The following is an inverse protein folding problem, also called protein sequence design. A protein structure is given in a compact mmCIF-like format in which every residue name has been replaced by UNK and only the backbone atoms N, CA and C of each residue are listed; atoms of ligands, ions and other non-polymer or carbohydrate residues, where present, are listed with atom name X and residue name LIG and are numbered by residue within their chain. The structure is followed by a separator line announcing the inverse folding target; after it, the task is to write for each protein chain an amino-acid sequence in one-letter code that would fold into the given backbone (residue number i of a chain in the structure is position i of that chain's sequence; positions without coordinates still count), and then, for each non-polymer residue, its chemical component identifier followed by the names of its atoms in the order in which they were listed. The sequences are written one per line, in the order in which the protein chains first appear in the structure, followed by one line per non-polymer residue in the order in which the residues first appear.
data_IF_939165614538
#
_entry.id   IF_939165614538
#
_cell.length_a   1.000
_cell.length_b   1.000
_cell.length_c   1.000
_cell.angle_alpha   90.00
_cell.angle_beta   90.00
_cell.angle_gamma   90.00
#
_symmetry.space_group_name_H-M   'P 1'
#
loop_
_entity.id
_entity.type
_entity.pdbx_description
1 polymer ?
#
# COMPACT_ATOMS: atom_id res chain seq x y z
N UNK A 1 -0.55 14.92 -10.16
CA UNK A 1 0.85 15.39 -9.65
C UNK A 1 0.81 16.81 -9.32
N UNK A 2 0.19 17.55 -9.07
CA UNK A 2 0.03 18.99 -8.77
C UNK A 2 -0.93 18.52 -6.80
N UNK A 3 -1.65 17.54 -7.04
CA UNK A 3 -2.85 17.45 -5.38
C UNK A 3 -1.89 16.52 -5.06
N UNK A 4 -0.91 15.56 -5.87
CA UNK A 4 -0.32 14.07 -4.77
C UNK A 4 1.03 14.93 -4.47
N UNK A 5 1.70 15.53 -4.93
CA UNK A 5 3.23 16.51 -4.66
C UNK A 5 3.34 17.84 -4.07
N UNK A 6 1.65 18.82 -3.64
CA UNK A 6 1.55 19.84 -3.40
C UNK A 6 2.50 21.05 -4.35
N UNK A 7 2.36 20.40 -5.55
CA UNK A 7 3.52 21.34 -7.16
C UNK A 7 2.09 22.20 -7.34
N UNK A 8 2.71 23.07 -8.14
CA UNK A 8 2.42 24.14 -9.03
C UNK A 8 2.62 24.19 -11.01
N UNK A 9 3.21 23.25 -10.91
CA UNK A 9 3.34 22.86 -12.31
C UNK A 9 2.01 22.98 -13.37
N UNK A 10 2.31 23.80 -14.42
CA UNK A 10 1.22 24.29 -15.49
C UNK A 10 1.69 23.16 -16.48
N UNK A 11 3.15 23.23 -16.65
CA UNK A 11 2.95 21.87 -17.90
C UNK A 11 4.73 20.96 -17.27
N UNK A 12 4.13 19.35 -16.99
CA UNK A 12 5.01 18.91 -16.60
C UNK A 12 5.68 17.90 -17.36
N UNK A 13 5.43 17.88 -18.79
CA UNK A 13 5.98 16.93 -19.87
C UNK A 13 6.62 17.44 -20.95
N UNK A 14 6.78 19.36 -20.78
CA UNK A 14 7.77 20.07 -21.46
C UNK A 14 8.97 19.37 -21.57
N UNK A 15 9.80 18.82 -22.67
CA UNK A 15 11.19 18.69 -22.50
C UNK A 15 12.20 19.87 -22.72
N UNK A 16 11.50 20.95 -22.74
CA UNK A 16 12.54 21.92 -22.50
C UNK A 16 12.76 22.70 -20.75
N UNK A 17 13.95 22.21 -20.99
CA UNK A 17 14.33 22.44 -19.24
C UNK A 17 15.80 22.89 -18.98
N UNK A 18 16.19 23.66 -18.52
CA UNK A 18 17.11 23.90 -17.65
C UNK A 18 17.35 23.51 -15.88
N UNK A 19 18.59 22.93 -15.85
CA UNK A 19 19.00 22.62 -14.35
C UNK A 19 20.40 22.64 -13.79
N UNK A 20 20.93 23.39 -12.93
CA UNK A 20 22.35 23.35 -12.49
C UNK A 20 22.84 21.73 -12.53
N UNK A 21 24.18 21.69 -12.28
CA UNK A 21 24.75 20.29 -12.54
C UNK A 21 24.33 19.66 -11.21
N UNK A 22 24.57 20.99 -9.85
CA UNK A 22 24.20 20.52 -8.67
C UNK A 22 22.58 20.12 -8.14
N UNK A 23 22.08 20.86 -9.20
CA UNK A 23 20.31 20.12 -8.64
C UNK A 23 19.80 18.98 -9.27
N UNK A 24 21.02 18.18 -10.29
CA UNK A 24 20.64 17.24 -11.26
C UNK A 24 21.61 15.99 -10.20
N UNK A 25 22.70 16.64 -9.74
CA UNK A 25 23.83 15.38 -8.93
C UNK A 25 22.73 15.16 -7.64
N UNK A 26 21.69 15.85 -7.24
CA UNK A 26 20.77 16.17 -6.11
C UNK A 26 19.77 15.21 -6.00
N UNK A 27 19.53 15.79 -7.45
CA UNK A 27 17.89 14.39 -7.80
C UNK A 27 18.13 13.10 -7.95
N UNK A 28 18.93 12.83 -9.33
CA UNK A 28 20.20 11.64 -9.15
C UNK A 28 18.43 10.71 -10.17
N UNK A 29 18.24 11.99 -11.55
CA UNK A 29 16.79 10.88 -12.34
C UNK A 29 17.37 9.45 -13.02
N UNK A 30 16.47 8.42 -12.25
CA UNK A 30 16.88 6.93 -13.14
C UNK A 30 15.83 6.72 -14.18
N UNK A 31 14.74 7.44 -14.68
CA UNK A 31 13.89 6.64 -15.10
C UNK A 31 13.92 6.86 -16.57
N UNK A 32 13.79 6.00 -17.34
CA UNK A 32 14.06 6.08 -18.71
C UNK A 32 12.83 6.96 -19.51
N UNK A 33 13.17 7.39 -20.89
CA UNK A 33 12.35 7.60 -21.51
C UNK A 33 11.02 9.00 -20.86
N UNK A 34 10.00 8.76 -21.24
CA UNK A 34 8.66 10.08 -21.23
C UNK A 34 8.51 10.22 -19.62
N UNK A 35 9.06 9.08 -18.65
CA UNK A 35 9.02 9.39 -16.88
C UNK A 35 9.86 10.43 -16.37
N UNK A 36 11.21 10.18 -17.00
CA UNK A 36 12.31 11.18 -16.58
C UNK A 36 11.39 12.16 -16.77
N UNK A 37 10.95 13.03 -17.28
CA UNK A 37 10.01 14.42 -17.16
C UNK A 37 9.03 14.58 -15.96
N UNK A 38 8.68 13.88 -15.71
CA UNK A 38 7.93 13.52 -14.48
C UNK A 38 8.55 13.09 -12.73
N UNK A 39 9.97 12.23 -13.17
CA UNK A 39 10.94 12.23 -12.23
C UNK A 39 11.38 13.25 -11.91
N UNK A 40 12.03 14.26 -12.41
CA UNK A 40 12.86 15.33 -12.19
C UNK A 40 11.36 16.63 -11.68
N UNK A 41 10.17 16.26 -11.99
CA UNK A 41 9.49 17.63 -11.21
C UNK A 41 9.41 17.11 -9.95
N UNK A 42 9.00 15.79 -9.87
CA UNK A 42 8.48 15.64 -8.25
C UNK A 42 9.43 15.13 -7.64
N UNK A 43 10.70 15.03 -8.26
CA UNK A 43 12.28 15.15 -7.31
C UNK A 43 12.46 16.49 -6.84
N UNK A 44 12.40 16.87 -8.00
CA UNK A 44 13.38 18.70 -7.42
C UNK A 44 11.94 19.33 -6.73
N UNK A 45 10.78 18.91 -6.61
CA UNK A 45 9.87 19.21 -5.23
C UNK A 45 9.68 19.03 -3.96
N UNK A 46 10.62 17.33 -3.86
CA UNK A 46 10.84 16.63 -2.76
C UNK A 46 12.21 17.10 -2.10
N UNK A 47 13.23 17.41 -2.99
CA UNK A 47 14.43 18.19 -2.73
C UNK A 47 14.68 19.49 -2.23
N UNK A 48 13.10 20.41 -2.30
CA UNK A 48 12.87 22.16 -1.90
C UNK A 48 13.62 22.20 -3.06
N UNK A 49 13.75 21.91 -4.45
CA UNK A 49 14.95 23.21 -5.29
C UNK A 49 14.08 23.92 -5.65
N UNK A 50 14.54 25.63 -5.85
CA UNK A 50 13.53 26.85 -6.64
C UNK A 50 13.35 26.34 -8.00
N UNK A 51 12.40 26.39 -8.10
CA UNK A 51 11.63 26.22 -9.99
C UNK A 51 10.94 27.43 -10.15
N UNK A 52 10.98 27.59 -11.35
CA UNK A 52 10.33 28.82 -11.99
C UNK A 52 9.76 28.10 -13.43
N UNK A 53 8.71 28.29 -13.83
CA UNK A 53 8.25 28.21 -15.30
C UNK A 53 8.29 29.40 -15.82
N UNK A 54 8.73 29.38 -17.29
CA UNK A 54 8.55 30.20 -17.99
C UNK A 54 7.66 29.99 -18.98
N UNK A 55 6.48 31.29 -19.13
CA UNK A 55 5.39 30.85 -20.12
C UNK A 55 5.68 30.83 -21.74
N UNK A 56 5.81 29.79 -22.54
CA UNK A 56 5.93 30.04 -23.89
C UNK A 56 4.40 29.42 -24.47
N UNK A 57 4.56 30.45 -25.97
CA UNK A 57 3.21 29.97 -26.39
C UNK A 57 3.35 29.43 -27.24
N UNK A 58 2.40 27.88 -27.21
CA UNK A 58 2.30 26.67 -27.75
C UNK A 58 1.89 26.59 -29.39
N UNK A 59 2.38 26.46 -30.07
CA UNK A 59 1.76 26.81 -31.55
C UNK A 59 2.00 25.47 -31.83
N UNK A 60 0.54 25.22 -32.64
CA UNK A 60 -0.08 23.91 -33.35
C UNK A 60 0.93 22.69 -34.04
N UNK A 61 1.42 22.27 -33.55
CA UNK A 61 2.45 21.33 -34.34
C UNK A 61 1.88 20.78 -35.95
N UNK A 62 2.27 20.92 -37.02
CA UNK A 62 2.31 20.23 -37.77
C UNK A 62 2.64 18.35 -37.59
N UNK A 63 1.71 17.32 -37.96
CA UNK A 63 2.45 16.16 -38.10
C UNK A 63 1.29 15.56 -36.81
N UNK A 64 1.43 14.21 -36.90
CA UNK A 64 0.77 13.19 -36.49
C UNK A 64 0.97 13.19 -34.63
N UNK A 65 -0.03 13.06 -33.89
CA UNK A 65 0.36 12.91 -32.52
C UNK A 65 1.30 11.47 -31.94
N UNK A 66 2.52 11.50 -31.39
CA UNK A 66 3.01 10.44 -31.56
C UNK A 66 2.78 9.67 -29.97
N UNK A 67 2.00 10.43 -29.21
CA UNK A 67 1.87 9.98 -27.92
C UNK A 67 0.18 9.42 -27.97
N UNK A 68 0.22 8.25 -26.86
CA UNK A 68 -0.57 7.51 -27.09
C UNK A 68 -0.87 7.55 -25.49
N UNK A 69 -2.30 8.29 -25.46
CA UNK A 69 -2.81 9.41 -24.19
C UNK A 69 -2.74 8.32 -23.05
N UNK A 70 -3.77 6.75 -23.55
CA UNK A 70 -3.74 6.01 -21.61
C UNK A 70 -2.80 5.26 -21.90
N UNK A 71 -1.97 4.89 -22.84
CA UNK A 71 -0.56 4.29 -22.29
C UNK A 71 0.21 5.02 -21.55
N UNK A 72 0.54 5.85 -21.86
CA UNK A 72 1.36 7.11 -21.72
C UNK A 72 0.63 7.69 -19.89
N UNK A 73 -0.15 7.82 -19.78
CA UNK A 73 -1.04 8.62 -18.86
C UNK A 73 -0.65 7.32 -18.12
N UNK A 74 -1.41 5.77 -17.97
CA UNK A 74 -1.13 5.05 -17.27
C UNK A 74 0.24 5.08 -16.45
N UNK A 75 1.57 5.04 -17.37
CA UNK A 75 2.63 4.94 -16.96
C UNK A 75 3.31 5.86 -16.14
N UNK A 76 2.50 7.57 -16.01
CA UNK A 76 2.71 8.37 -15.19
C UNK A 76 2.25 8.56 -14.16
N UNK A 77 1.04 7.66 -14.06
CA UNK A 77 0.19 7.52 -12.50
C UNK A 77 1.05 6.39 -12.21
N UNK A 78 1.08 5.22 -12.82
CA UNK A 78 1.94 4.27 -11.98
C UNK A 78 3.07 4.44 -11.34
N UNK A 79 4.32 5.70 -11.64
CA UNK A 79 5.31 6.40 -10.89
C UNK A 79 4.93 7.50 -10.01
N UNK A 80 3.60 8.12 -10.42
CA UNK A 80 2.88 8.93 -9.06
C UNK A 80 2.75 8.14 -7.68
N UNK A 81 2.27 6.98 -8.28
CA UNK A 81 1.06 5.54 -6.82
C UNK A 81 2.83 5.77 -5.95
N UNK A 82 4.08 5.03 -6.64
CA UNK A 82 4.72 4.69 -6.42
C UNK A 82 5.90 5.49 -5.43
N UNK A 83 5.43 7.19 -5.88
CA UNK A 83 6.51 8.45 -5.31
C UNK A 83 5.65 8.58 -4.27
N UNK A 84 4.55 8.64 -4.13
CA UNK A 84 3.05 9.17 -3.11
C UNK A 84 2.15 8.09 -2.25
N UNK A 85 2.73 6.91 -1.59
CA UNK A 85 2.41 5.95 -1.26
C UNK A 85 1.63 6.21 -0.10
N UNK A 86 1.69 7.73 0.37
CA UNK A 86 1.11 7.80 1.69
C UNK A 86 -0.42 7.85 1.72
N UNK A 87 -0.15 9.22 0.66
CA UNK A 87 -1.77 9.60 0.22
C UNK A 87 -2.90 8.38 -0.91
N UNK A 88 -2.38 7.68 -1.51
CA UNK A 88 -2.88 6.84 -2.12
C UNK A 88 -3.16 5.51 -1.49
N UNK A 89 -2.58 5.21 -0.71
CA UNK A 89 -2.74 3.59 0.28
C UNK A 89 -3.13 3.67 1.58
N UNK A 90 -2.64 4.59 2.58
CA UNK A 90 -2.56 4.81 4.01
C UNK A 90 -4.35 4.94 4.27
N UNK A 91 -4.28 5.63 3.96
CA UNK A 91 -6.41 6.52 4.37
C UNK A 91 -7.02 5.22 3.87
N UNK A 92 -7.25 4.69 2.39
CA UNK A 92 -7.92 3.67 2.15
C UNK A 92 -8.05 2.31 3.04
N UNK A 93 -6.49 2.20 3.09
CA UNK A 93 -6.03 0.64 4.07
C UNK A 93 -6.84 0.87 5.06
N UNK A 94 -6.60 2.03 6.16
CA UNK A 94 -7.03 2.19 7.79
C UNK A 94 -7.85 2.08 7.32
N UNK A 95 -9.21 2.66 6.29
CA UNK A 95 -10.51 3.43 6.61
C UNK A 95 -11.42 1.28 5.99
N UNK A 96 -10.76 0.62 5.44
CA UNK A 96 -11.03 -0.77 5.47
C UNK A 96 -10.99 -1.48 6.54
N UNK A 97 -9.62 -1.67 6.66
CA UNK A 97 -9.26 -2.29 8.49
C UNK A 97 -10.56 -1.94 9.53
N UNK A 98 -10.42 -0.66 9.25
CA UNK A 98 -11.65 -0.18 10.56
C UNK A 98 -13.13 -0.48 10.54
N UNK A 99 -13.56 -0.20 8.99
CA UNK A 99 -14.42 -0.99 8.81
C UNK A 99 -14.95 -2.63 9.15
N UNK A 100 -13.91 -3.17 8.77
CA UNK A 100 -13.97 -5.10 8.46
C UNK A 100 -13.37 -5.16 10.19
N UNK A 101 -12.93 -4.56 10.92
CA UNK A 101 -13.04 -5.01 12.14
C UNK A 101 -14.23 -4.61 13.13
N UNK A 102 -14.73 -3.13 12.59
CA UNK A 102 -16.18 -2.92 13.05
C UNK A 102 -17.39 -4.10 13.05
N UNK A 103 -17.13 -4.67 11.48
CA UNK A 103 -18.21 -5.48 10.89
C UNK A 103 -18.28 -6.41 12.06
N UNK A 104 -16.42 -7.01 12.25
CA UNK A 104 -16.68 -8.40 12.97
C UNK A 104 -16.69 -8.40 14.39
N UNK A 105 -16.72 -7.40 14.90
CA UNK A 105 -17.00 -6.83 16.45
C UNK A 105 -18.65 -6.87 16.05
N UNK A 106 -19.35 -6.08 14.85
CA UNK A 106 -20.84 -6.09 14.99
C UNK A 106 -21.46 -7.59 15.45
N UNK A 107 -20.91 -8.38 14.11
CA UNK A 107 -21.22 -9.29 13.83
C UNK A 107 -20.68 -10.79 15.00
N UNK A 108 -19.81 -10.45 15.60
CA UNK A 108 -19.33 -11.53 16.78
C UNK A 108 -20.31 -10.89 18.24
N UNK A 109 -20.90 -9.97 18.52
CA UNK A 109 -21.23 -9.39 19.21
C UNK A 109 -22.89 -9.80 19.32
N UNK A 110 -23.49 -10.12 18.38
CA UNK A 110 -24.94 -10.87 17.65
C UNK A 110 -25.55 -9.09 17.77
N UNK A 111 -25.07 -8.09 17.46
CA UNK A 111 -26.10 -6.62 17.49
C UNK A 111 -26.67 -6.68 16.13
N UNK A 112 -26.13 -7.73 15.04
CA UNK A 112 -26.65 -7.04 13.70
C UNK A 112 -28.18 -8.16 13.86
N UNK A 113 -29.13 -7.69 13.33
CA UNK A 113 -30.03 -8.54 13.17
C UNK A 113 -31.26 -7.75 11.96
N UNK A 114 -31.80 -8.58 11.47
CA UNK A 114 -32.92 -7.90 10.15
C UNK A 114 -33.81 -8.81 10.43
N UNK A 115 -35.35 -7.88 10.46
CA UNK A 115 -36.47 -8.13 11.11
C UNK A 115 -36.71 -9.70 11.74
N UNK A 116 -35.64 -9.61 12.88
CA UNK A 116 -35.17 -10.68 14.27
C UNK A 116 -34.74 -11.74 14.18
N UNK A 117 -34.39 -12.33 12.66
CA UNK A 117 -32.59 -13.00 11.72
C UNK A 117 -31.50 -12.91 12.41
N UNK A 118 -30.42 -13.56 12.63
CA UNK A 118 -29.46 -13.03 12.97
C UNK A 118 -28.55 -12.85 11.41
N UNK A 119 -28.48 -11.65 11.12
CA UNK A 119 -27.37 -11.35 10.10
C UNK A 119 -25.92 -11.53 10.42
N UNK A 120 -25.59 -12.11 11.63
CA UNK A 120 -24.03 -12.21 12.47
C UNK A 120 -23.21 -12.94 10.90
N UNK A 121 -23.69 -14.09 10.58
CA UNK A 121 -22.23 -14.74 9.41
C UNK A 121 -22.24 -13.32 8.01
N UNK A 122 -23.13 -12.99 7.57
CA UNK A 122 -22.91 -11.91 6.21
C UNK A 122 -22.40 -11.03 6.70
N UNK A 123 -22.80 -10.58 7.96
CA UNK A 123 -22.02 -9.45 7.90
C UNK A 123 -20.29 -9.29 8.64
N UNK A 124 -19.94 -10.96 9.16
CA UNK A 124 -18.93 -11.53 9.09
C UNK A 124 -18.13 -12.00 8.08
N UNK A 125 -19.03 -12.13 6.62
CA UNK A 125 -18.05 -11.94 5.41
C UNK A 125 -17.78 -10.48 5.44
N UNK A 126 -18.59 -9.34 5.43
CA UNK A 126 -18.12 -8.30 4.81
C UNK A 126 -17.05 -7.79 5.84
N UNK A 127 -16.81 -8.18 7.20
CA UNK A 127 -15.65 -7.73 7.78
C UNK A 127 -14.79 -8.72 6.99
N UNK A 128 -14.25 -9.93 6.83
CA UNK A 128 -13.33 -10.57 6.34
C UNK A 128 -12.98 -9.59 5.02
N UNK A 129 -13.84 -9.71 3.97
CA UNK A 129 -13.28 -8.77 2.62
C UNK A 129 -12.80 -7.25 2.93
N UNK A 130 -13.35 -6.50 3.81
CA UNK A 130 -12.65 -5.20 4.06
C UNK A 130 -11.82 -5.49 5.50
N UNK A 131 -11.64 -6.40 6.32
CA UNK A 131 -10.29 -6.63 6.68
C UNK A 131 -9.10 -7.14 5.96
N UNK A 132 -9.16 -7.61 5.33
CA UNK A 132 -8.25 -8.50 4.10
C UNK A 132 -8.09 -7.77 3.15
N UNK A 133 -8.79 -6.69 2.08
CA UNK A 133 -8.41 -5.84 1.31
C UNK A 133 -7.65 -4.97 1.77
N UNK A 134 -8.15 -3.88 3.23
CA UNK A 134 -7.52 -2.99 4.03
C UNK A 134 -5.89 -3.70 4.20
N UNK A 135 -6.08 -4.63 4.91
CA UNK A 135 -4.67 -4.97 4.89
C UNK A 135 -3.51 -5.49 4.01
N UNK A 136 -4.20 -5.81 2.67
CA UNK A 136 -3.18 -5.96 1.10
C UNK A 136 -2.91 -4.34 1.11
N UNK A 137 -3.68 -3.12 1.06
CA UNK A 137 -3.78 -2.28 0.62
C UNK A 137 -2.53 -1.74 1.20
N UNK A 138 -2.44 -1.58 2.69
CA UNK A 138 -1.46 -1.42 3.61
C UNK A 138 -0.19 -1.75 3.71
N UNK A 139 -0.22 -3.55 3.08
CA UNK A 139 1.37 -3.85 2.72
C UNK A 139 1.45 -3.40 1.55
N UNK A 140 1.08 -2.86 0.60
CA UNK A 140 1.64 -2.84 -0.66
C UNK A 140 1.79 -0.98 -0.40
N UNK A 141 1.11 -0.49 0.68
CA UNK A 141 1.97 0.95 0.85
C UNK A 141 3.43 0.55 1.91
N UNK A 142 3.52 -0.04 2.36
CA UNK A 142 4.26 -0.76 3.15
C UNK A 142 5.61 -1.08 2.53
N UNK A 143 5.51 -1.99 1.42
CA UNK A 143 6.07 -1.97 0.09
C UNK A 143 6.65 -1.00 -0.22
N UNK A 144 6.01 -0.15 -0.87
CA UNK A 144 5.86 0.75 -1.56
C UNK A 144 6.91 1.79 -0.97
N UNK A 145 6.73 2.18 0.39
CA UNK A 145 7.55 2.71 1.09
C UNK A 145 9.20 2.47 1.45
N UNK A 146 9.37 0.98 1.55
CA UNK A 146 10.65 0.13 1.38
C UNK A 146 10.86 0.43 0.69
N UNK A 147 10.59 0.42 -0.81
CA UNK A 147 11.12 0.43 -2.22
C UNK A 147 11.36 1.65 -2.13
N UNK A 148 10.63 3.03 -1.82
CA UNK A 148 11.06 4.54 -2.05
C UNK A 148 12.13 4.24 -1.32
N UNK A 149 12.96 3.94 -0.12
CA UNK A 149 13.85 4.67 0.85
C UNK A 149 15.32 3.91 0.25
N UNK A 150 14.64 2.32 -0.33
CA UNK A 150 15.74 1.87 -0.93
C UNK A 150 16.60 2.44 -2.07
N UNK A 151 15.84 3.53 -2.34
CA UNK A 151 16.25 4.02 -3.40
C UNK A 151 16.82 5.92 -3.25
N UNK A 152 16.88 5.85 -1.95
CA UNK A 152 16.91 6.97 -1.32
C UNK A 152 15.99 8.36 -1.55
N UNK A 153 14.92 8.10 -1.78
CA UNK A 153 14.07 9.20 -1.87
C UNK A 153 13.30 10.03 -0.73
N UNK A 154 13.40 9.12 0.11
CA UNK A 154 13.04 9.44 1.57
C UNK A 154 14.13 9.03 2.59
N UNK A 155 15.10 8.98 2.32
CA UNK A 155 16.19 8.70 3.05
C UNK A 155 15.99 9.54 4.23
N UNK A 156 15.67 10.60 4.35
CA UNK A 156 16.38 11.34 5.80
C UNK A 156 14.81 11.83 6.45
N UNK A 157 13.99 10.86 6.36
CA UNK A 157 12.58 10.76 6.95
C UNK A 157 13.01 10.32 8.40
N UNK A 158 12.42 11.24 9.08
CA UNK A 158 13.16 10.92 10.55
C UNK A 158 11.57 9.03 10.85
N UNK A 159 10.99 9.37 10.26
CA UNK A 159 9.80 8.43 11.05
C UNK A 159 10.10 7.35 10.27
N UNK A 160 10.83 7.35 8.98
CA UNK A 160 10.74 5.86 8.40
C UNK A 160 12.58 5.53 8.68
N UNK A 161 13.31 6.35 9.31
CA UNK A 161 14.44 5.47 9.72
C UNK A 161 13.99 4.87 11.34
N UNK A 162 13.20 5.20 12.11
CA UNK A 162 12.81 4.73 13.36
C UNK A 162 12.03 3.52 13.29
N UNK A 163 11.12 3.34 11.85
CA UNK A 163 10.46 2.51 11.45
C UNK A 163 10.78 1.04 11.40
N UNK A 164 12.28 1.04 10.53
CA UNK A 164 12.95 -0.03 10.36
C UNK A 164 13.56 -0.31 11.24
N UNK A 165 14.27 0.50 12.29
CA UNK A 165 15.30 0.51 13.47
C UNK A 165 14.27 -0.93 14.58
N UNK A 166 12.72 -0.12 14.38
CA UNK A 166 12.01 -0.98 14.96
C UNK A 166 11.40 -2.03 14.78
N UNK A 167 11.46 -2.25 13.03
CA UNK A 167 10.88 -3.32 12.03
C UNK A 167 11.54 -4.59 12.36
N UNK A 168 11.86 -5.60 13.17
CA UNK A 168 12.83 -6.87 12.94
C UNK A 168 11.76 -7.74 12.19
N UNK A 169 12.39 -8.59 11.51
CA UNK A 169 12.02 -10.08 11.11
C UNK A 169 11.23 -10.82 11.78
N UNK A 170 11.85 -10.71 13.15
CA UNK A 170 11.59 -11.56 13.82
C UNK A 170 9.99 -11.49 14.59
N UNK A 171 10.11 -10.11 14.84
CA UNK A 171 8.65 -9.61 15.10
C UNK A 171 7.50 -9.77 14.19
N UNK A 172 7.81 -9.73 13.18
CA UNK A 172 6.73 -10.10 11.95
C UNK A 172 6.63 -11.15 11.71
N UNK A 173 7.12 -12.29 11.74
CA UNK A 173 7.32 -13.93 11.98
C UNK A 173 6.51 -13.89 13.32
N UNK A 174 6.97 -14.27 14.24
CA UNK A 174 6.12 -14.00 15.26
C UNK A 174 4.70 -13.52 15.84
N UNK A 175 4.60 -12.62 15.11
CA UNK A 175 3.02 -11.52 14.75
C UNK A 175 1.74 -12.24 14.34
N UNK A 176 2.75 -12.59 12.91
CA UNK A 176 2.15 -13.54 11.96
C UNK A 176 1.94 -14.69 12.02
N UNK A 177 2.73 -15.72 13.02
CA UNK A 177 2.45 -17.40 13.60
C UNK A 177 1.34 -17.33 14.30
N UNK A 178 1.40 -15.83 15.10
CA UNK A 178 0.62 -15.74 16.33
C UNK A 178 -1.16 -15.54 15.49
N UNK A 179 -1.04 -14.93 14.96
CA UNK A 179 -2.28 -14.68 14.33
C UNK A 179 -2.69 -15.85 13.47
N UNK A 180 -2.00 -16.68 13.07
CA UNK A 180 -2.10 -18.08 12.19
C UNK A 180 -2.47 -18.98 13.03
N UNK A 181 -1.82 -19.25 13.94
CA UNK A 181 -2.31 -20.62 15.10
C UNK A 181 -3.58 -19.57 15.91
N UNK A 182 -3.58 -18.39 16.50
CA UNK A 182 -4.86 -18.53 16.79
C UNK A 182 -6.56 -18.88 15.97
N UNK A 183 -6.02 -17.66 14.78
CA UNK A 183 -7.23 -18.00 13.98
C UNK A 183 -7.32 -19.82 13.09
N UNK A 184 -5.91 -20.57 12.99
CA UNK A 184 -5.97 -22.24 13.04
C UNK A 184 -6.99 -22.89 14.12
N UNK A 185 -6.45 -22.39 15.30
CA UNK A 185 -7.22 -22.88 16.50
C UNK A 185 -8.91 -23.05 16.65
N UNK A 186 -9.36 -21.76 16.30
CA UNK A 186 -10.46 -21.16 16.09
C UNK A 186 -11.21 -22.22 15.01
N UNK A 187 -10.45 -22.18 13.97
CA UNK A 187 -11.55 -22.54 12.74
C UNK A 187 -11.35 -24.49 12.94
N UNK A 188 -10.32 -25.05 13.65
CA UNK A 188 -10.07 -26.03 14.34
C UNK A 188 -11.55 -26.80 14.92
N UNK A 189 -11.70 -25.94 16.39
CA UNK A 189 -13.02 -25.83 17.26
C UNK A 189 -13.78 -26.00 16.72
N UNK A 190 -13.96 -25.27 15.92
CA UNK A 190 -15.33 -25.08 14.99
C UNK A 190 -15.75 -26.29 13.94
N UNK A 191 -14.56 -26.62 13.06
CA UNK A 191 -14.69 -27.82 12.94
C UNK A 191 -15.28 -29.04 13.54
N UNK A 192 -14.70 -29.72 14.36
CA UNK A 192 -14.54 -30.46 15.42
C UNK A 192 -16.01 -30.68 16.01
N UNK A 193 -16.87 -28.96 16.48
CA UNK A 193 -17.94 -28.69 16.33
C UNK A 193 -19.21 -29.58 15.92
N UNK A 194 -18.24 -29.16 14.27
CA UNK A 194 -19.69 -29.54 12.75
C UNK A 194 -19.53 -31.10 13.07
N UNK A 195 -18.03 -31.77 13.61
CA UNK A 195 -18.35 -33.31 12.78
C UNK A 195 -19.02 -33.92 13.89
N UNK A 196 -18.72 -33.01 15.58
CA UNK A 196 -19.59 -34.17 16.22
C UNK A 196 -21.08 -33.72 16.34
N UNK A 197 -21.32 -32.42 15.28
CA UNK A 197 -23.31 -32.94 15.20
C UNK A 197 -23.85 -33.16 13.98
N UNK A 198 -22.94 -33.90 13.59
CA UNK A 198 -23.24 -35.19 12.12
C UNK A 198 -23.08 -34.42 11.20
N UNK A 199 -22.33 -33.46 11.11
CA UNK A 199 -22.22 -32.51 9.84
C UNK A 199 -23.56 -31.02 10.12
N UNK A 200 -24.00 -31.24 11.17
CA UNK A 200 -25.40 -30.34 10.98
C UNK A 200 -24.87 -28.26 10.90
N UNK A 201 -26.34 -27.74 11.36
CA UNK A 201 -25.85 -26.24 11.56
C UNK A 201 -24.77 -25.50 12.48
N UNK A 202 -23.49 -25.36 12.17
CA UNK A 202 -22.77 -24.60 13.26
C UNK A 202 -23.64 -23.70 13.99
N UNK A 203 -23.78 -23.25 15.63
CA UNK A 203 -24.05 -22.92 16.45
C UNK A 203 -23.86 -21.12 16.35
N UNK A 204 -22.51 -21.42 16.11
CA UNK A 204 -21.78 -19.77 15.96
C UNK A 204 -20.88 -19.62 14.61
N UNK A 205 -21.71 -19.91 13.66
CA UNK A 205 -21.07 -19.44 12.33
C UNK A 205 -20.05 -18.47 12.05
N UNK A 206 -20.85 -17.34 12.45
CA UNK A 206 -20.11 -16.18 12.60
C UNK A 206 -17.98 -16.18 12.77
N UNK A 207 -17.86 -17.21 13.66
CA UNK A 207 -16.07 -16.86 14.16
C UNK A 207 -15.86 -18.02 13.09
N UNK A 208 -16.67 -18.48 11.93
CA UNK A 208 -15.90 -18.58 10.91
C UNK A 208 -14.75 -17.46 10.23
N UNK A 209 -15.53 -16.93 9.55
CA UNK A 209 -15.14 -15.90 8.93
C UNK A 209 -14.10 -15.08 9.90
N UNK A 210 -14.60 -14.69 11.24
CA UNK A 210 -13.00 -14.07 11.50
C UNK A 210 -11.78 -15.09 12.04
N UNK A 211 -12.05 -16.45 12.35
CA UNK A 211 -10.95 -17.04 11.97
C UNK A 211 -9.72 -16.77 11.16
N UNK A 212 -11.09 -17.25 9.97
CA UNK A 212 -10.49 -17.48 8.32
C UNK A 212 -9.56 -15.94 7.98
N UNK A 213 -10.36 -15.00 8.84
CA UNK A 213 -9.35 -13.48 8.57
C UNK A 213 -8.19 -13.33 9.25
N UNK A 214 -8.04 -14.03 10.22
CA UNK A 214 -6.78 -13.84 11.30
C UNK A 214 -5.71 -15.00 10.97
N UNK A 215 -5.99 -15.91 10.04
CA UNK A 215 -5.20 -17.20 9.25
C UNK A 215 -4.77 -16.21 7.54
N UNK A 216 -5.72 -15.50 7.19
CA UNK A 216 -5.03 -14.78 5.75
C UNK A 216 -4.33 -13.35 6.17
N UNK A 217 -4.13 -12.74 7.41
CA UNK A 217 -3.78 -12.18 7.76
C UNK A 217 -2.48 -12.61 8.09
N UNK A 218 -2.39 -13.37 9.00
CA UNK A 218 -1.21 -14.56 9.61
C UNK A 218 -0.34 -14.62 8.77
N UNK A 219 -0.86 -14.96 7.58
CA UNK A 219 0.04 -15.86 6.60
C UNK A 219 0.58 -14.28 5.62
N UNK A 220 -0.17 -13.58 5.70
CA UNK A 220 -0.03 -12.68 4.37
C UNK A 220 1.54 -11.37 5.53
N UNK A 221 1.45 -11.31 6.60
CA UNK A 221 2.09 -10.43 7.90
C UNK A 221 3.74 -11.53 7.60
N UNK A 222 3.60 -12.99 7.23
CA UNK A 222 4.85 -13.62 7.73
C UNK A 222 5.52 -13.37 6.00
N UNK A 223 4.82 -13.50 4.72
CA UNK A 223 5.50 -13.17 3.57
C UNK A 223 5.63 -12.05 3.44
N UNK A 224 5.16 -10.61 3.78
CA UNK A 224 5.85 -9.45 3.94
C UNK A 224 6.37 -8.95 4.89
N UNK A 225 7.21 -9.35 5.77
CA UNK A 225 7.88 -9.29 6.49
C UNK A 225 9.06 -9.98 5.72
N UNK A 226 9.06 -11.42 5.26
CA UNK A 226 9.94 -12.42 4.44
C UNK A 226 10.64 -10.74 3.21
N UNK A 227 9.98 -10.58 2.65
CA UNK A 227 9.67 -9.52 1.99
C UNK A 227 10.33 -8.20 2.17
N UNK A 228 9.82 -7.43 2.99
CA UNK A 228 10.53 -6.33 3.84
C UNK A 228 12.17 -6.37 4.03
N UNK A 229 12.11 -7.52 4.51
CA UNK A 229 13.81 -7.94 5.10
C UNK A 229 14.61 -8.43 4.03
N UNK A 230 13.97 -8.97 2.79
CA UNK A 230 15.03 -9.20 1.54
C UNK A 230 15.10 -8.07 0.89
N UNK A 231 14.00 -7.02 1.13
CA UNK A 231 14.67 -5.38 0.20
C UNK A 231 15.66 -4.53 1.25
N UNK A 232 15.41 -4.62 2.52
CA UNK A 232 16.07 -3.84 3.53
C UNK A 232 17.81 -4.62 4.04
N UNK A 233 17.93 -5.97 2.89
CA UNK A 233 19.38 -5.74 2.89
C UNK A 233 20.57 -5.16 2.71
N UNK A 234 20.93 -4.30 3.30
CA UNK A 234 22.03 -3.16 2.85
C UNK A 234 23.08 -4.25 1.75
N UNK A 235 23.24 -4.23 0.54
CA UNK A 235 24.55 -4.36 -0.11
C UNK A 235 25.88 -4.42 0.64
N UNK A 236 26.53 -5.46 1.59
CA UNK A 236 27.77 -5.01 2.31
C UNK A 236 28.53 -4.90 1.07
N UNK A 237 29.21 -3.52 1.51
CA UNK A 237 30.27 -3.37 0.87
C UNK A 237 31.34 -4.55 1.08
N UNK A 238 31.67 -5.36 0.53
CA UNK A 238 32.68 -6.03 0.27
C UNK A 238 33.77 -4.92 -0.47
N UNK A 239 34.71 -4.67 0.63
CA UNK A 239 36.12 -4.05 0.37
C UNK A 239 36.53 -4.45 -0.15
#
# INVERSE_FOLDING_TARGET
LNILFQTTYTDVYCGYRAFSRVAYDRIQPVSPGMEFNLELAINAGLAHLKMTEIPIQLHERKGESKLRTFRDGWRSLRMMLIYCPNKVFLLPGIMAIVLGLGAHFLSLAGLVRFHGEPLGTVTGIFGTIFSVTGFQILNLWLHAKTYSWSRRFDADNPNLVRFYDWFKLETGLFLGLLLLLAGGAILSVLVFDWVQSDFGPLRTPEWVSFGATLVIVGAGTIFSSLFISAMSMKKSSWT
#
